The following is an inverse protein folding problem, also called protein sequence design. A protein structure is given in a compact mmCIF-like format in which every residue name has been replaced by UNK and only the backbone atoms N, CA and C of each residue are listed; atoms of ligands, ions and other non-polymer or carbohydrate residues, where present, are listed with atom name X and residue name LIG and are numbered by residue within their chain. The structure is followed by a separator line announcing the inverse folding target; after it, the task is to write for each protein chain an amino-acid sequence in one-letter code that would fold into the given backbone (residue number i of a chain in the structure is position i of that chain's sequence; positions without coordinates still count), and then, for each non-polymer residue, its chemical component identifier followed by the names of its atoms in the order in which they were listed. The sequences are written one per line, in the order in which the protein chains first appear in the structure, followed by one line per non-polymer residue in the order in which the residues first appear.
data_IF_434548736862
#
_entry.id   IF_434548736862
#
_cell.length_a   1.000
_cell.length_b   1.000
_cell.length_c   1.000
_cell.angle_alpha   90.00
_cell.angle_beta   90.00
_cell.angle_gamma   90.00
#
_symmetry.space_group_name_H-M   'P 1'
#
loop_
_entity.id
_entity.type
_entity.pdbx_description
1 polymer ?
#
# COMPACT_ATOMS: atom_id res chain seq x y z
N UNK A 1 -10.86 -14.84 3.89
CA UNK A 1 -9.98 -14.24 3.08
C UNK A 1 -8.85 -15.21 3.17
N UNK A 2 -7.97 -16.03 2.14
CA UNK A 2 -6.55 -16.41 2.45
C UNK A 2 -6.01 -16.04 1.12
N UNK A 3 -4.16 -16.15 1.39
CA UNK A 3 -3.39 -16.00 0.40
C UNK A 3 -4.01 -14.51 -0.14
N UNK A 4 -3.55 -13.21 0.73
CA UNK A 4 -3.37 -11.77 0.60
C UNK A 4 -2.60 -11.44 0.25
N UNK A 5 -1.74 -11.35 -0.93
CA UNK A 5 -0.43 -10.38 -1.10
C UNK A 5 -0.41 -8.98 -1.09
N UNK A 6 0.71 -8.55 0.28
CA UNK A 6 0.61 -7.47 0.36
C UNK A 6 1.58 -6.47 -0.53
N UNK A 7 0.93 -5.44 -1.17
CA UNK A 7 1.76 -4.55 -2.26
C UNK A 7 1.71 -3.26 -1.48
N UNK A 8 2.86 -2.61 -0.97
CA UNK A 8 3.22 -1.86 -0.10
C UNK A 8 4.46 -0.88 -0.73
N UNK A 9 4.37 0.49 -0.22
CA UNK A 9 5.94 1.04 -0.77
C UNK A 9 6.82 1.15 0.55
N UNK A 10 6.15 0.67 1.61
CA UNK A 10 6.94 0.46 3.22
C UNK A 10 5.95 0.42 4.17
N UNK A 11 6.22 -0.62 4.74
CA UNK A 11 5.64 -1.07 6.17
C UNK A 11 6.26 -0.67 7.52
N UNK A 12 6.03 0.45 8.44
CA UNK A 12 6.13 0.56 9.42
C UNK A 12 5.32 0.31 10.95
N UNK A 13 5.86 0.53 11.80
CA UNK A 13 5.42 0.93 13.15
C UNK A 13 3.34 0.69 13.28
N UNK A 14 3.19 1.72 12.22
CA UNK A 14 1.20 1.18 12.37
C UNK A 14 1.04 0.52 11.44
N UNK A 15 1.77 -0.28 10.59
CA UNK A 15 1.38 -1.80 10.09
C UNK A 15 1.77 -3.20 10.70
N UNK A 16 1.98 -3.17 12.17
CA UNK A 16 2.30 -4.29 12.83
C UNK A 16 1.46 -5.17 13.71
N UNK A 17 0.05 -4.52 13.56
CA UNK A 17 -1.69 -5.17 13.25
C UNK A 17 -1.25 -6.19 12.03
N UNK A 18 -1.04 -6.33 11.14
CA UNK A 18 -0.81 -7.16 10.72
C UNK A 18 0.47 -8.75 10.67
N UNK A 19 0.74 -8.50 11.96
CA UNK A 19 2.18 -9.48 11.87
C UNK A 19 1.45 -11.11 12.53
N UNK A 20 -0.05 -10.77 12.58
CA UNK A 20 -0.58 -12.09 13.47
C UNK A 20 -0.89 -12.99 11.85
N UNK A 21 -1.45 -12.22 10.73
CA UNK A 21 -1.79 -12.56 9.79
C UNK A 21 -0.69 -12.89 8.74
N UNK A 22 0.54 -12.91 9.24
CA UNK A 22 1.93 -13.29 8.64
C UNK A 22 2.40 -14.49 8.97
N UNK A 23 2.13 -14.35 10.47
CA UNK A 23 2.13 -15.77 10.92
C UNK A 23 1.47 -17.07 11.02
N UNK A 24 0.35 -16.87 10.76
CA UNK A 24 -1.06 -17.69 10.84
C UNK A 24 -1.14 -17.72 9.49
N UNK A 25 -0.44 -17.30 7.93
CA UNK A 25 -0.21 -17.99 6.52
C UNK A 25 -1.90 -16.75 6.06
N UNK A 26 -2.50 -16.39 6.56
CA UNK A 26 -3.42 -15.69 6.15
C UNK A 26 -2.31 -14.26 4.76
N UNK A 27 -1.69 -13.78 5.10
CA UNK A 27 -0.66 -13.23 4.01
C UNK A 27 0.50 -13.37 4.10
N UNK A 28 0.47 -14.57 3.11
CA UNK A 28 1.76 -15.36 2.78
C UNK A 28 2.92 -14.68 1.71
N UNK A 29 2.21 -13.55 1.53
CA UNK A 29 2.95 -13.02 0.44
C UNK A 29 3.08 -11.19 0.45
N UNK A 30 4.66 -10.61 0.27
CA UNK A 30 4.46 -9.09 0.57
C UNK A 30 5.94 -8.77 -0.67
N UNK A 31 5.08 -7.44 -1.04
CA UNK A 31 6.23 -6.75 -1.97
C UNK A 31 6.41 -5.52 -1.23
N UNK A 32 7.55 -4.95 -1.11
CA UNK A 32 7.31 -3.75 -0.64
C UNK A 32 9.09 -3.01 -1.11
N UNK A 33 9.33 -1.61 -0.94
CA UNK A 33 10.40 -0.97 -1.18
C UNK A 33 11.22 -1.13 0.57
N UNK A 34 10.45 -1.57 1.77
CA UNK A 34 11.14 -1.80 3.02
C UNK A 34 9.68 -2.11 4.03
N UNK A 35 10.63 -2.90 5.05
CA UNK A 35 10.12 -3.33 5.93
C UNK A 35 10.66 -2.64 7.15
N UNK A 36 9.83 -2.67 8.40
CA UNK A 36 10.33 -1.86 9.46
C UNK A 36 9.80 -2.57 10.81
N UNK A 37 10.05 -2.68 12.17
CA UNK A 37 9.68 -2.51 13.19
C UNK A 37 8.85 -3.95 13.61
N UNK A 38 7.92 -4.66 14.00
CA UNK A 38 7.46 -5.92 14.58
C UNK A 38 7.48 -6.56 12.55
N UNK A 39 6.64 -6.04 12.03
CA UNK A 39 6.61 -6.48 10.91
C UNK A 39 7.91 -7.21 9.83
N UNK A 40 8.82 -5.84 9.98
CA UNK A 40 10.15 -6.26 9.55
C UNK A 40 11.05 -7.47 10.30
N UNK A 41 10.68 -7.32 11.72
CA UNK A 41 10.85 -8.27 12.64
C UNK A 41 10.42 -9.98 12.25
N UNK A 42 9.46 -10.19 11.82
CA UNK A 42 8.57 -11.18 11.43
C UNK A 42 9.03 -11.48 9.94
N UNK A 43 9.22 -10.92 9.23
CA UNK A 43 10.41 -11.33 7.70
C UNK A 43 11.44 -11.88 8.00
N UNK A 44 12.29 -10.88 8.59
CA UNK A 44 13.74 -11.48 9.04
C UNK A 44 13.86 -12.92 9.43
N UNK A 45 12.92 -13.13 10.56
CA UNK A 45 12.39 -14.26 11.24
C UNK A 45 11.94 -15.54 10.48
N UNK A 46 11.80 -15.46 9.18
CA UNK A 46 11.57 -16.19 8.05
C UNK A 46 10.02 -16.75 8.51
N UNK A 47 9.14 -15.68 8.89
CA UNK A 47 7.47 -15.96 9.68
C UNK A 47 6.82 -16.24 8.35
N UNK A 48 7.39 -15.16 7.21
CA UNK A 48 6.55 -15.07 6.03
C UNK A 48 6.18 -16.78 4.94
N UNK A 49 5.39 -17.09 4.56
CA UNK A 49 5.35 -18.32 4.12
C UNK A 49 5.87 -18.31 2.61
N UNK A 50 6.10 -17.42 1.64
CA UNK A 50 6.88 -17.03 0.47
C UNK A 50 7.94 -15.92 1.01
N UNK A 51 8.54 -16.06 -0.15
CA UNK A 51 9.57 -14.57 -0.10
C UNK A 51 9.29 -13.33 -0.17
N UNK A 52 9.56 -12.65 0.77
CA UNK A 52 9.56 -11.12 0.36
C UNK A 52 9.98 -10.85 -0.67
N UNK A 53 9.44 -9.51 -1.95
CA UNK A 53 10.38 -8.92 -2.62
C UNK A 53 10.14 -7.78 -2.60
N UNK A 54 11.60 -7.13 -2.39
CA UNK A 54 12.14 -5.82 -2.30
C UNK A 54 12.64 -5.22 -3.63
N UNK A 55 11.60 -4.04 -3.97
CA UNK A 55 12.08 -3.01 -5.39
C UNK A 55 12.07 -1.92 -4.63
N UNK A 56 13.11 -0.83 -5.71
CA UNK A 56 13.43 0.35 -4.91
C UNK A 56 11.87 1.09 -5.42
N UNK A 57 11.69 2.48 -5.13
CA UNK A 57 10.23 3.28 -4.97
C UNK A 57 9.95 3.12 -6.59
N UNK A 58 10.67 3.58 -7.84
CA UNK A 58 10.54 3.31 -9.33
C UNK A 58 10.47 2.30 -9.76
N UNK A 59 11.59 1.14 -8.81
CA UNK A 59 11.11 0.00 -9.62
C UNK A 59 9.58 -0.81 -9.07
N UNK A 60 8.92 -0.17 -8.29
CA UNK A 60 7.61 -0.64 -7.65
C UNK A 60 7.06 -0.19 -8.75
N UNK A 61 6.68 1.33 -9.27
CA UNK A 61 6.20 1.77 -10.15
C UNK A 61 6.19 0.52 -11.24
N UNK A 62 7.59 0.53 -11.92
CA UNK A 62 7.42 0.21 -13.31
C UNK A 62 7.17 -1.16 -13.16
N UNK A 63 6.95 -2.10 -12.06
CA UNK A 63 6.85 -3.68 -11.94
C UNK A 63 5.26 -3.35 -12.57
N UNK A 64 4.30 -2.25 -11.88
CA UNK A 64 3.04 -2.38 -11.94
C UNK A 64 2.43 -1.86 -13.32
N UNK A 65 3.38 -0.75 -13.29
CA UNK A 65 3.13 -0.46 -15.14
C UNK A 65 3.25 -1.01 -15.82
N UNK A 66 4.27 -1.83 -15.75
CA UNK A 66 4.60 -3.09 -16.76
C UNK A 66 3.57 -4.37 -16.57
N UNK A 67 2.44 -4.36 -16.02
CA UNK A 67 1.78 -5.54 -15.19
C UNK A 67 2.55 -6.84 -14.70
N UNK A 68 4.02 -6.28 -14.58
CA UNK A 68 5.03 -7.55 -13.83
C UNK A 68 4.14 -7.78 -12.50
N UNK A 69 3.41 -6.67 -11.58
CA UNK A 69 2.39 -6.65 -10.26
C UNK A 69 1.24 -6.24 -10.64
N UNK A 70 0.40 -7.09 -10.30
CA UNK A 70 -1.13 -7.12 -10.57
C UNK A 70 -1.90 -6.29 -9.22
N UNK A 71 -2.21 -5.04 -9.03
CA UNK A 71 -2.86 -4.89 -7.94
C UNK A 71 -4.37 -4.99 -8.11
N UNK A 72 -5.11 -5.77 -7.19
CA UNK A 72 -6.63 -6.05 -7.29
C UNK A 72 -7.58 -4.95 -6.92
N UNK A 73 -6.80 -4.43 -5.70
CA UNK A 73 -7.53 -3.28 -4.51
C UNK A 73 -6.54 -2.54 -4.16
N UNK A 74 -6.08 -1.42 -4.23
CA UNK A 74 -5.59 -0.03 -3.80
C UNK A 74 -6.47 0.56 -2.61
N UNK A 75 -5.85 0.40 -1.76
CA UNK A 75 -6.24 1.64 -0.29
C UNK A 75 -5.04 2.74 -0.51
N UNK A 76 -5.92 3.69 -0.82
CA UNK A 76 -5.04 5.42 -0.77
C UNK A 76 -5.42 5.76 0.41
N UNK A 77 -4.08 6.39 1.19
CA UNK A 77 -5.04 7.58 2.37
C UNK A 77 -4.17 9.44 1.70
N UNK A 78 -5.60 9.87 2.08
CA UNK A 78 -5.35 11.23 1.29
C UNK A 78 -5.86 12.42 1.93
N UNK A 79 -5.48 13.55 2.19
CA UNK A 79 -5.91 14.50 2.81
C UNK A 79 -6.83 15.03 2.40
N UNK A 80 -7.57 14.85 1.28
CA UNK A 80 -8.46 15.00 0.28
C UNK A 80 -8.61 14.07 -0.41
N UNK A 81 -10.49 14.17 -0.58
CA UNK A 81 -11.08 13.64 -1.76
C UNK A 81 -11.99 13.46 -1.87
N UNK A 82 -12.72 13.94 -3.32
CA UNK A 82 -14.16 13.92 -3.70
C UNK A 82 -14.70 13.09 -3.89
N UNK A 83 -16.25 12.76 -4.16
CA UNK A 83 -17.09 11.66 -4.43
C UNK A 83 -16.62 11.22 -5.58
N UNK A 84 -16.12 11.57 -6.65
CA UNK A 84 -15.36 10.87 -7.81
C UNK A 84 -14.07 10.06 -7.67
N UNK A 85 -13.46 10.54 -6.23
CA UNK A 85 -12.39 9.51 -5.87
C UNK A 85 -10.67 10.72 -6.46
N UNK A 86 -11.18 11.65 -6.87
CA UNK A 86 -9.73 12.34 -6.98
C UNK A 86 -9.22 12.90 -5.97
N UNK A 87 -7.76 12.68 -5.27
CA UNK A 87 -7.15 12.55 -4.21
C UNK A 87 -6.28 13.93 -4.71
N UNK A 88 -6.00 14.57 -3.48
CA UNK A 88 -5.10 15.35 -3.69
C UNK A 88 -4.04 15.60 -2.08
N UNK A 89 -2.98 15.84 -2.32
CA UNK A 89 -1.95 15.96 -1.31
C UNK A 89 -2.24 16.42 0.11
N UNK A 90 -2.80 17.70 -0.33
CA UNK A 90 -3.15 19.17 0.53
C UNK A 90 -4.87 19.74 0.56
N UNK A 91 -4.94 20.70 1.20
CA UNK A 91 -6.48 21.19 1.60
C UNK A 91 -7.41 19.91 2.89
N UNK A 92 -6.74 19.47 3.10
CA UNK A 92 -7.48 18.80 4.08
C UNK A 92 -6.48 18.91 6.25
N UNK A 93 -6.77 18.05 6.84
CA UNK A 93 -6.52 18.55 8.33
C UNK A 93 -5.07 18.21 8.03
N UNK A 94 -4.19 16.99 7.30
CA UNK A 94 -3.32 16.41 7.19
C UNK A 94 -3.04 16.43 5.84
N UNK A 95 -2.02 18.02 5.67
CA UNK A 95 -1.58 17.69 4.13
C UNK A 95 0.32 16.56 4.40
N UNK A 96 0.02 15.97 3.34
CA UNK A 96 1.13 15.33 3.14
C UNK A 96 2.48 15.87 1.95
N UNK A 97 2.17 16.50 1.57
CA UNK A 97 2.79 16.79 0.18
C UNK A 97 2.35 15.60 -1.11
N UNK A 98 3.89 15.34 -1.70
CA UNK A 98 3.46 14.65 -3.14
C UNK A 98 2.61 13.37 -2.62
N UNK A 99 1.82 12.51 -3.51
CA UNK A 99 0.93 11.54 -3.54
C UNK A 99 2.04 10.15 -3.79
N UNK A 100 2.81 10.71 -5.05
CA UNK A 100 4.12 10.17 -5.64
C UNK A 100 3.83 8.47 -6.13
N UNK A 101 3.92 7.29 -5.64
CA UNK A 101 3.80 6.00 -6.19
C UNK A 101 2.32 6.06 -5.95
N UNK A 102 1.87 6.57 -5.21
CA UNK A 102 -0.01 5.99 -5.08
C UNK A 102 -0.30 6.40 -6.33
N UNK A 103 0.35 7.01 -7.10
CA UNK A 103 -0.75 7.18 -8.44
C UNK A 103 -0.73 6.04 -9.44
N UNK A 104 0.29 5.20 -9.03
CA UNK A 104 0.56 3.97 -10.04
C UNK A 104 -0.60 2.58 -9.63
N UNK A 105 -0.55 2.85 -8.58
CA UNK A 105 -1.74 2.34 -7.68
C UNK A 105 -3.41 2.56 -8.04
N UNK A 106 -3.19 3.56 -7.72
CA UNK A 106 -4.72 4.14 -8.33
C UNK A 106 -4.85 4.11 -9.92
N UNK A 107 -4.21 4.40 -10.91
CA UNK A 107 -4.31 4.20 -12.38
C UNK A 107 -4.37 2.98 -13.02
N UNK A 108 -3.75 1.61 -12.08
CA UNK A 108 -3.25 0.18 -12.22
C UNK A 108 -4.27 -0.63 -11.62
N UNK A 109 -4.79 -0.36 -10.62
CA UNK A 109 -5.50 -1.29 -9.16
C UNK A 109 -6.95 -1.30 -10.02
N UNK A 110 -7.42 -2.52 -9.90
CA UNK A 110 -8.87 -2.88 -10.35
C UNK A 110 -9.79 -2.21 -9.83
N UNK A 111 -9.60 -2.13 -8.29
CA UNK A 111 -10.19 -0.85 -7.30
C UNK A 111 -9.39 -0.11 -6.47
N UNK A 112 -10.31 0.87 -6.34
CA UNK A 112 -9.58 2.00 -5.45
C UNK A 112 -10.23 2.17 -4.60
N UNK A 113 -9.60 1.86 -3.24
CA UNK A 113 -10.44 2.70 -2.19
C UNK A 113 -10.00 4.03 -1.57
N UNK A 114 -9.86 4.82 -1.85
CA UNK A 114 -9.97 6.16 -1.13
C UNK A 114 -10.13 6.44 0.58
N UNK A 115 -9.32 6.90 1.28
CA UNK A 115 -9.26 6.71 2.69
C UNK A 115 -9.23 7.99 3.28
N UNK A 116 -10.14 8.82 3.54
CA UNK A 116 -9.91 10.35 3.62
C UNK A 116 -11.18 10.56 4.74
N UNK A 117 -10.36 11.94 5.75
CA UNK A 117 -11.54 12.15 6.86
C UNK A 117 -11.76 14.07 6.29
N UNK A 118 -11.10 13.80 5.13
CA UNK A 118 -12.12 15.74 4.50
C UNK A 118 -12.29 15.21 3.27
N UNK A 119 -13.88 14.87 2.72
CA UNK A 119 -14.96 15.30 1.19
C UNK A 119 -14.68 16.07 1.43
N UNK A 120 -14.59 16.34 -0.24
CA UNK A 120 -14.52 17.74 -0.92
C UNK A 120 -15.53 17.92 -2.03
N UNK A 121 -15.79 19.00 -1.98
CA UNK A 121 -16.52 19.13 -3.57
C UNK A 121 -15.79 18.50 -4.84
N UNK A 122 -16.54 18.38 -5.56
CA UNK A 122 -15.96 17.97 -7.42
C UNK A 122 -15.05 19.68 -7.71
N UNK A 123 -14.07 19.92 -8.15
CA UNK A 123 -13.76 21.32 -8.36
C UNK A 123 -14.65 22.11 -9.66
#
# INVERSE_FOLDING_TARGET
MKDITICASSLGKANDPIVPYIEDGTIPGLQSSGVRASTGAAISNGKLKNLAIMRSHGGRVRAIESGEVHIDIAFIGAPTCDEYGNMRANGGKSDCGVLSYAMADAEYADRVVAVTDCLVPFP
#
